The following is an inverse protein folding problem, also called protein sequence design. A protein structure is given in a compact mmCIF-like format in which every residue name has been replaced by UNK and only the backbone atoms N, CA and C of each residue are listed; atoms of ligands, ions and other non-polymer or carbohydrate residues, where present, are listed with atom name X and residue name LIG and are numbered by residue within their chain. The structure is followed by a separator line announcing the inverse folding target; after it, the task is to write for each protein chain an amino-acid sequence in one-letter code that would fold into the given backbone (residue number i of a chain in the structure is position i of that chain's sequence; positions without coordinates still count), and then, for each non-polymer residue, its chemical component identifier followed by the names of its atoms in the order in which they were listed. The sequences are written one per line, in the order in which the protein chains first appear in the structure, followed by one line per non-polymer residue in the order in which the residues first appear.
data_IF_711256605488
#
_entry.id   IF_711256605488
#
_cell.length_a   1.000
_cell.length_b   1.000
_cell.length_c   1.000
_cell.angle_alpha   90.00
_cell.angle_beta   90.00
_cell.angle_gamma   90.00
#
_symmetry.space_group_name_H-M   'P 1'
#
loop_
_entity.id
_entity.type
_entity.pdbx_description
1 polymer ?
#
# COMPACT_ATOMS: atom_id res chain seq x y z
N UNK A 1 0.20 90.65 49.26
CA UNK A 1 -0.34 89.77 48.72
C UNK A 1 0.66 88.48 48.45
N UNK A 2 0.06 87.36 48.94
CA UNK A 2 1.08 86.52 49.26
C UNK A 2 0.47 85.29 48.35
N UNK A 3 1.82 84.79 47.41
CA UNK A 3 1.79 83.83 45.78
C UNK A 3 1.57 82.60 46.93
N UNK A 4 0.24 81.51 46.32
CA UNK A 4 -0.04 80.38 46.53
C UNK A 4 0.40 79.34 45.63
N UNK A 5 1.79 78.48 46.17
CA UNK A 5 2.07 77.30 45.82
C UNK A 5 1.13 76.20 45.35
N UNK A 6 0.67 75.75 44.46
CA UNK A 6 -0.09 74.61 44.28
C UNK A 6 0.88 73.60 44.40
N UNK A 7 1.12 72.35 45.35
CA UNK A 7 1.71 71.11 45.38
C UNK A 7 1.42 70.16 44.43
N UNK A 8 1.68 70.06 43.01
CA UNK A 8 0.97 68.66 42.49
C UNK A 8 1.82 67.49 42.86
N UNK A 9 0.94 66.79 43.42
CA UNK A 9 0.68 64.99 44.05
C UNK A 9 1.12 64.40 42.57
N UNK A 10 2.27 63.56 42.08
CA UNK A 10 2.41 63.17 41.42
C UNK A 10 2.60 61.34 41.42
N UNK A 11 1.33 60.26 41.29
CA UNK A 11 0.70 59.47 41.83
C UNK A 11 1.78 58.26 41.06
N UNK A 12 2.74 58.05 40.87
CA UNK A 12 3.56 56.45 40.16
C UNK A 12 2.69 55.22 40.55
N UNK A 13 2.06 55.30 39.72
CA UNK A 13 1.16 54.00 39.23
C UNK A 13 2.26 53.13 38.72
N UNK A 14 2.90 52.06 39.61
CA UNK A 14 3.99 50.71 39.15
C UNK A 14 2.88 49.84 38.45
N UNK A 15 2.88 49.45 37.09
CA UNK A 15 2.26 48.54 36.87
C UNK A 15 3.30 47.38 36.58
N UNK A 16 2.61 46.09 37.43
CA UNK A 16 3.68 45.10 37.35
C UNK A 16 2.80 44.01 36.10
N UNK A 17 3.60 43.69 35.55
CA UNK A 17 3.53 42.91 34.16
C UNK A 17 4.00 41.76 34.64
N UNK A 18 2.80 40.82 34.92
CA UNK A 18 3.02 39.58 34.78
C UNK A 18 3.21 39.34 33.78
N UNK A 19 4.67 38.95 32.73
CA UNK A 19 4.66 37.71 31.57
C UNK A 19 4.05 36.25 32.21
N UNK A 20 3.08 36.24 31.59
CA UNK A 20 2.92 34.73 31.90
C UNK A 20 3.60 33.68 30.47
N UNK A 21 4.62 33.49 30.61
CA UNK A 21 4.80 32.54 29.84
C UNK A 21 4.11 31.70 29.37
N UNK A 22 3.76 31.03 28.54
CA UNK A 22 3.05 29.87 27.97
C UNK A 22 4.10 29.42 27.74
N UNK A 23 4.93 27.99 28.17
CA UNK A 23 5.13 26.94 27.71
C UNK A 23 4.60 26.04 26.66
N UNK A 24 3.84 26.26 25.83
CA UNK A 24 3.55 25.87 24.24
C UNK A 24 4.84 24.32 24.08
N UNK A 25 4.69 23.31 24.78
CA UNK A 25 5.21 22.44 24.86
C UNK A 25 4.36 21.85 22.82
N UNK A 26 5.25 22.08 22.19
CA UNK A 26 5.49 21.50 21.00
C UNK A 26 6.57 20.84 20.79
N UNK A 27 6.60 19.52 21.53
CA UNK A 27 6.70 18.50 21.12
C UNK A 27 6.86 18.42 19.57
N UNK A 28 8.11 18.29 18.81
CA UNK A 28 7.78 18.06 17.11
C UNK A 28 7.66 16.59 17.26
N UNK A 29 6.99 15.92 16.51
CA UNK A 29 6.53 14.68 16.55
C UNK A 29 8.26 13.91 16.38
N UNK A 30 8.92 13.20 17.16
CA UNK A 30 10.42 12.02 16.91
C UNK A 30 9.82 12.02 15.87
N UNK A 31 11.07 12.47 15.18
CA UNK A 31 11.25 11.73 14.00
C UNK A 31 11.65 10.14 13.65
N UNK A 32 10.95 9.12 13.33
CA UNK A 32 10.81 7.37 13.34
C UNK A 32 12.11 7.48 12.73
N UNK A 33 13.21 6.61 13.11
CA UNK A 33 13.80 5.61 12.88
C UNK A 33 13.96 4.54 12.07
N UNK A 34 14.26 4.49 10.90
CA UNK A 34 13.86 2.92 10.45
C UNK A 34 15.06 2.09 9.60
N UNK A 35 14.50 0.75 10.05
CA UNK A 35 16.02 -0.53 9.81
C UNK A 35 15.51 -0.83 8.58
N UNK A 36 15.81 -1.48 7.97
CA UNK A 36 15.37 -2.36 6.49
C UNK A 36 15.93 -3.87 7.35
N UNK A 37 15.05 -4.69 7.45
CA UNK A 37 14.75 -5.59 7.86
C UNK A 37 14.76 -6.99 6.54
N UNK A 38 13.97 -6.72 5.69
CA UNK A 38 13.61 -7.52 4.16
C UNK A 38 13.83 -6.57 3.13
N UNK A 39 14.36 -7.11 2.02
CA UNK A 39 13.99 -6.03 0.81
C UNK A 39 14.15 -7.42 -0.03
N UNK A 40 13.62 -7.21 -1.53
CA UNK A 40 14.22 -7.71 -2.84
C UNK A 40 14.35 -5.84 -4.02
N UNK A 41 15.40 -6.00 -4.35
CA UNK A 41 15.75 -4.87 -5.52
C UNK A 41 16.02 -5.41 -6.73
N UNK A 42 15.41 -6.65 -7.19
CA UNK A 42 14.98 -7.10 -7.66
C UNK A 42 16.19 -7.31 -9.29
N UNK A 43 17.75 -7.39 -8.72
CA UNK A 43 18.89 -7.15 -9.50
C UNK A 43 19.16 -8.61 -10.28
N UNK A 44 19.26 -8.64 -11.32
CA UNK A 44 19.63 -10.33 -12.24
C UNK A 44 19.33 -9.93 -13.83
N UNK A 45 20.15 -10.44 -14.92
CA UNK A 45 19.72 -10.93 -15.90
C UNK A 45 18.11 -11.11 -16.27
N UNK A 46 17.78 -10.37 -17.58
CA UNK A 46 16.22 -10.48 -18.33
C UNK A 46 16.14 -11.88 -18.29
N UNK A 47 14.94 -12.07 -17.89
CA UNK A 47 14.60 -13.44 -18.25
C UNK A 47 14.75 -14.58 -16.93
N UNK A 48 15.60 -14.16 -15.60
CA UNK A 48 15.53 -14.69 -14.92
C UNK A 48 14.17 -14.72 -14.02
N UNK A 49 13.88 -15.42 -13.46
CA UNK A 49 12.65 -15.85 -11.99
C UNK A 49 13.14 -14.94 -11.20
N UNK A 50 12.40 -14.36 -10.11
CA UNK A 50 12.69 -13.58 -8.82
C UNK A 50 13.48 -14.91 -7.54
N UNK A 51 14.17 -14.56 -6.82
CA UNK A 51 14.48 -15.02 -5.95
C UNK A 51 13.33 -16.39 -5.22
N UNK A 52 13.84 -17.61 -5.38
CA UNK A 52 12.65 -18.55 -5.34
C UNK A 52 13.33 -18.65 -3.15
N UNK A 53 14.14 -18.34 -2.41
CA UNK A 53 13.74 -18.17 -1.03
C UNK A 53 13.68 -16.65 -0.66
N UNK A 54 13.02 -15.62 -1.30
CA UNK A 54 11.66 -15.05 -0.91
C UNK A 54 10.84 -15.10 -1.71
N UNK A 55 10.56 -15.32 -2.98
CA UNK A 55 8.91 -15.38 -3.55
C UNK A 55 8.75 -16.98 -3.61
N UNK A 56 7.50 -17.39 -3.52
CA UNK A 56 6.42 -18.72 -4.03
C UNK A 56 5.84 -17.99 -5.03
N UNK A 57 4.70 -19.14 -5.71
CA UNK A 57 3.64 -18.89 -6.61
C UNK A 57 2.02 -18.75 -5.99
N UNK A 58 1.31 -18.27 -6.28
CA UNK A 58 -0.15 -18.77 -6.68
C UNK A 58 -0.03 -18.96 -7.81
N UNK A 59 -0.46 -20.62 -8.47
CA UNK A 59 -0.29 -20.83 -9.72
C UNK A 59 -1.76 -21.21 -10.12
N UNK A 60 -2.45 -20.63 -11.25
CA UNK A 60 -3.83 -21.26 -11.61
C UNK A 60 -4.69 -19.66 -11.24
N UNK A 61 -5.89 -19.72 -10.70
CA UNK A 61 -6.92 -18.88 -10.41
C UNK A 61 -7.90 -19.39 -9.31
N UNK A 62 -7.96 -20.67 -9.62
CA UNK A 62 -8.93 -21.58 -9.12
C UNK A 62 -10.25 -21.45 -9.73
N UNK A 63 -11.48 -21.97 -9.09
CA UNK A 63 -12.74 -21.96 -10.50
C UNK A 63 -13.86 -21.09 -10.22
N UNK A 64 -13.57 -20.11 -9.20
CA UNK A 64 -13.96 -18.87 -8.97
C UNK A 64 -13.16 -17.68 -9.30
N UNK A 65 -11.70 -17.54 -10.11
CA UNK A 65 -11.05 -16.42 -10.32
C UNK A 65 -10.78 -15.53 -8.97
N UNK A 66 -10.12 -16.72 -7.98
CA UNK A 66 -9.86 -16.07 -6.58
C UNK A 66 -11.21 -15.38 -6.17
N UNK A 67 -12.00 -16.15 -6.17
CA UNK A 67 -13.32 -15.30 -5.51
C UNK A 67 -14.10 -14.13 -6.12
N UNK A 68 -13.45 -13.16 -7.42
CA UNK A 68 -13.37 -11.92 -7.88
C UNK A 68 -13.68 -12.41 -9.45
N UNK A 69 -13.98 -13.63 -9.62
CA UNK A 69 -14.03 -13.95 -11.41
C UNK A 69 -13.10 -13.37 -11.99
N UNK A 70 -11.95 -13.47 -11.67
CA UNK A 70 -10.50 -13.02 -12.46
C UNK A 70 -10.26 -13.66 -13.67
N UNK A 71 -10.02 -13.10 -15.10
CA UNK A 71 -10.01 -14.29 -16.19
C UNK A 71 -8.92 -15.21 -16.28
N UNK A 72 -7.45 -14.74 -15.52
CA UNK A 72 -5.90 -14.78 -16.28
C UNK A 72 -5.49 -16.39 -15.66
N UNK A 73 -5.23 -16.74 -15.80
CA UNK A 73 -4.44 -17.86 -15.43
C UNK A 73 -3.13 -17.75 -15.09
N UNK A 74 -2.62 -17.38 -13.49
CA UNK A 74 -1.49 -17.17 -13.07
C UNK A 74 -0.68 -18.36 -13.20
N UNK A 75 0.37 -18.02 -13.37
CA UNK A 75 2.01 -18.56 -13.89
C UNK A 75 3.26 -18.45 -13.08
N UNK A 76 4.23 -19.10 -13.04
CA UNK A 76 5.55 -19.13 -12.45
C UNK A 76 6.16 -19.42 -14.06
N UNK A 77 5.75 -18.57 -14.97
CA UNK A 77 6.41 -18.83 -16.45
C UNK A 77 6.94 -17.29 -16.77
N UNK A 78 8.35 -17.40 -17.04
CA UNK A 78 9.45 -16.17 -17.41
C UNK A 78 8.42 -15.21 -18.45
N UNK A 79 7.37 -15.93 -19.15
CA UNK A 79 6.55 -15.05 -20.04
C UNK A 79 5.85 -13.85 -19.23
N UNK A 80 5.25 -14.68 -18.01
CA UNK A 80 4.25 -13.86 -17.22
C UNK A 80 5.15 -12.94 -16.09
N UNK A 81 5.98 -13.50 -15.57
CA UNK A 81 6.90 -13.11 -14.09
C UNK A 81 8.18 -13.06 -14.11
N UNK A 82 9.49 -12.26 -13.98
CA UNK A 82 10.74 -12.12 -14.32
C UNK A 82 11.51 -11.46 -14.51
N UNK A 83 12.62 -10.83 -14.19
CA UNK A 83 13.56 -9.70 -13.77
C UNK A 83 13.71 -9.22 -16.16
N UNK A 84 13.44 -7.81 -15.70
CA UNK A 84 13.82 -7.79 -17.01
C UNK A 84 14.91 -7.23 -17.19
N UNK A 85 16.05 -7.22 -15.93
CA UNK A 85 17.71 -6.90 -16.65
C UNK A 85 18.20 -5.57 -16.62
N UNK A 86 17.20 -4.86 -15.90
CA UNK A 86 16.95 -3.42 -15.63
C UNK A 86 17.37 -2.93 -14.07
N UNK A 87 16.99 -4.03 -13.32
CA UNK A 87 16.35 -3.60 -12.09
C UNK A 87 15.44 -3.65 -11.37
N UNK A 88 14.69 -4.17 -12.54
CA UNK A 88 13.15 -4.78 -11.72
C UNK A 88 12.51 -5.80 -12.13
N UNK A 89 11.50 -6.10 -11.30
CA UNK A 89 10.47 -7.17 -11.66
C UNK A 89 9.36 -7.11 -12.57
N UNK A 90 9.41 -7.52 -13.49
CA UNK A 90 8.17 -7.67 -14.48
C UNK A 90 7.10 -9.11 -14.27
N UNK A 91 6.04 -8.15 -13.92
CA UNK A 91 4.83 -9.22 -13.81
C UNK A 91 3.88 -8.45 -15.33
N UNK A 92 3.54 -9.98 -16.03
CA UNK A 92 3.18 -9.48 -17.44
C UNK A 92 1.63 -9.92 -17.49
N UNK A 93 0.75 -9.24 -17.79
CA UNK A 93 -0.64 -9.70 -18.15
C UNK A 93 -0.48 -9.81 -19.63
N UNK A 94 -1.22 -10.96 -20.16
CA UNK A 94 -0.76 -11.18 -21.58
C UNK A 94 -2.70 -12.09 -21.68
N UNK A 95 -2.84 -11.50 -23.16
CA UNK A 95 -3.60 -12.44 -24.33
C UNK A 95 -3.33 -13.48 -24.79
N UNK A 96 -3.33 -14.81 -23.91
CA UNK A 96 -2.47 -15.79 -24.49
C UNK A 96 -3.68 -17.26 -23.89
N UNK A 97 -4.28 -18.04 -24.20
CA UNK A 97 -5.20 -19.42 -23.85
C UNK A 97 -4.15 -20.02 -23.05
N UNK A 98 -4.09 -20.51 -21.88
CA UNK A 98 -3.39 -21.27 -21.29
C UNK A 98 -4.66 -21.78 -19.92
N UNK A 99 -4.25 -22.98 -19.94
CA UNK A 99 -5.01 -23.90 -18.60
C UNK A 99 -6.84 -23.50 -18.41
N UNK A 100 -7.05 -23.43 -19.99
CA UNK A 100 -8.69 -23.22 -19.93
C UNK A 100 -9.17 -21.74 -20.05
N UNK A 101 -8.18 -20.72 -19.77
CA UNK A 101 -8.74 -19.33 -19.34
C UNK A 101 -7.79 -18.86 -20.61
N UNK A 102 -8.21 -17.80 -21.46
CA UNK A 102 -8.15 -16.64 -21.77
C UNK A 102 -6.71 -15.46 -22.04
N UNK A 103 -6.64 -15.46 -20.64
CA UNK A 103 -5.78 -14.62 -20.19
C UNK A 103 -4.17 -15.56 -18.90
N UNK A 104 -2.98 -15.23 -19.10
CA UNK A 104 -2.15 -15.10 -18.23
C UNK A 104 -1.51 -14.33 -17.48
N UNK A 105 -1.52 -14.69 -16.61
CA UNK A 105 -0.48 -12.97 -15.67
C UNK A 105 0.37 -13.90 -14.37
N UNK A 106 0.47 -13.32 -13.32
CA UNK A 106 1.41 -13.86 -12.00
C UNK A 106 0.95 -13.31 -10.69
N UNK A 107 0.84 -14.07 -9.73
CA UNK A 107 0.86 -13.79 -8.37
C UNK A 107 2.01 -14.50 -7.75
N UNK A 108 2.36 -13.54 -7.03
CA UNK A 108 3.97 -13.89 -6.26
C UNK A 108 3.51 -13.42 -4.68
N UNK A 109 4.17 -14.43 -3.73
CA UNK A 109 3.80 -13.75 -2.83
C UNK A 109 5.26 -14.43 -1.48
N UNK A 110 5.38 -13.89 -0.58
CA UNK A 110 6.62 -14.25 0.76
C UNK A 110 5.79 -15.22 1.77
N UNK A 111 4.45 -15.47 1.41
CA UNK A 111 4.07 -16.74 2.55
C UNK A 111 5.26 -17.70 2.96
N UNK A 112 5.66 -18.56 3.82
CA UNK A 112 6.26 -18.89 4.51
C UNK A 112 7.89 -18.65 4.70
N UNK A 113 8.04 -17.92 3.82
CA UNK A 113 9.82 -17.37 3.16
C UNK A 113 9.67 -16.01 3.90
N UNK A 114 9.12 -15.15 4.18
CA UNK A 114 9.24 -13.74 4.98
C UNK A 114 7.88 -13.49 5.21
N UNK A 115 7.29 -13.31 6.52
CA UNK A 115 6.14 -13.21 7.47
C UNK A 115 6.85 -12.35 8.38
N UNK A 116 6.19 -10.77 8.85
CA UNK A 116 6.35 -10.10 9.65
C UNK A 116 5.19 -9.34 10.35
N UNK A 117 5.09 -8.59 11.73
CA UNK A 117 3.81 -7.95 12.20
C UNK A 117 4.64 -6.53 12.49
N UNK A 118 3.85 -5.38 11.99
CA UNK A 118 4.29 -3.95 12.29
C UNK A 118 5.55 -3.74 11.66
N UNK A 119 5.58 -2.33 11.21
CA UNK A 119 6.55 -1.48 10.77
C UNK A 119 6.09 -1.00 9.25
N UNK A 120 7.39 -0.25 8.67
CA UNK A 120 6.75 0.44 6.87
C UNK A 120 7.54 -1.01 5.97
N UNK A 121 6.24 -1.21 5.09
CA UNK A 121 6.24 -1.81 4.16
C UNK A 121 6.10 -1.14 3.03
N UNK A 122 6.87 -1.44 2.06
CA UNK A 122 6.88 -0.23 0.95
C UNK A 122 7.44 -0.56 -0.54
N UNK A 123 6.67 -0.97 -1.76
CA UNK A 123 7.04 -1.23 -3.08
C UNK A 123 7.01 0.17 -3.76
N UNK A 124 8.20 0.32 -4.94
CA UNK A 124 8.21 1.42 -5.97
C UNK A 124 8.11 0.87 -6.96
N UNK A 125 6.61 0.93 -7.70
CA UNK A 125 5.94 0.27 -8.50
C UNK A 125 5.39 1.50 -10.08
N UNK A 126 5.36 0.83 -11.36
CA UNK A 126 4.97 1.56 -12.35
C UNK A 126 3.91 0.37 -12.94
N UNK A 127 2.38 1.34 -13.22
CA UNK A 127 1.18 0.35 -13.15
C UNK A 127 1.09 0.28 -14.53
N UNK A 128 0.55 -1.22 -14.98
CA UNK A 128 0.03 -1.19 -16.71
C UNK A 128 -1.55 0.23 -16.57
N UNK A 129 -1.42 0.27 -18.01
CA UNK A 129 -2.49 0.89 -18.33
C UNK A 129 -4.10 -0.41 -19.02
N UNK A 130 -5.26 0.12 -19.00
CA UNK A 130 -6.26 -0.59 -19.93
C UNK A 130 -7.63 -1.07 -18.87
N UNK A 131 -8.83 -0.77 -19.58
CA UNK A 131 -9.66 -1.34 -18.99
C UNK A 131 -9.42 -3.09 -19.01
N UNK A 132 -10.21 -3.51 -17.27
CA UNK A 132 -10.18 -4.82 -17.17
C UNK A 132 -8.50 -5.38 -16.43
N UNK A 133 -7.75 -4.14 -15.76
CA UNK A 133 -5.94 -4.78 -15.18
C UNK A 133 -6.25 -4.38 -13.91
N UNK A 134 -5.95 -5.27 -13.01
CA UNK A 134 -5.91 -5.07 -11.58
C UNK A 134 -4.64 -5.19 -11.17
N UNK A 135 -3.93 -4.36 -11.08
CA UNK A 135 -2.28 -4.58 -10.14
C UNK A 135 -2.81 -4.85 -8.58
N UNK A 136 -1.88 -5.42 -7.97
CA UNK A 136 -2.31 -4.65 -6.31
C UNK A 136 -0.89 -5.11 -5.91
N UNK A 137 -0.41 -4.86 -4.94
CA UNK A 137 0.47 -4.39 -3.84
C UNK A 137 -0.36 -4.66 -2.19
N UNK A 138 -0.47 -5.80 -1.50
CA UNK A 138 -0.90 -6.46 -0.47
C UNK A 138 -0.39 -7.44 0.62
N UNK A 139 -1.33 -7.24 1.34
CA UNK A 139 -0.73 -8.97 2.57
C UNK A 139 -1.70 -9.25 2.96
N UNK A 140 -2.09 -10.61 3.06
CA UNK A 140 -2.61 -11.42 4.37
C UNK A 140 -2.00 -12.13 5.34
N UNK A 141 -2.99 -11.92 5.98
CA UNK A 141 -2.43 -13.02 7.68
C UNK A 141 -1.79 -14.10 7.23
N UNK A 142 -0.89 -14.65 8.37
CA UNK A 142 -0.21 -15.81 7.69
C UNK A 142 -0.78 -17.14 8.16
N UNK A 143 -2.00 -16.81 8.92
CA UNK A 143 -2.93 -17.91 9.79
C UNK A 143 -4.46 -18.72 8.76
N UNK A 144 -3.93 -17.54 7.27
CA UNK A 144 -5.52 -17.96 5.95
C UNK A 144 -5.48 -19.39 6.30
N UNK A 145 -4.55 -20.16 6.04
CA UNK A 145 -5.06 -21.35 5.91
C UNK A 145 -6.10 -22.28 6.94
N UNK A 146 -5.73 -21.63 8.15
CA UNK A 146 -6.11 -22.44 9.61
C UNK A 146 -7.56 -21.39 9.58
N UNK A 147 -7.89 -20.26 9.12
CA UNK A 147 -9.11 -19.21 9.95
C UNK A 147 -9.75 -18.87 8.62
N UNK A 148 -9.06 -18.69 7.68
CA UNK A 148 -9.54 -18.60 6.31
C UNK A 148 -9.63 -17.06 5.82
N UNK A 149 -10.70 -16.46 5.25
CA UNK A 149 -10.52 -14.77 4.76
C UNK A 149 -12.26 -14.61 5.04
N UNK A 150 -12.22 -13.59 5.49
CA UNK A 150 -11.89 -12.65 5.82
C UNK A 150 -10.82 -12.33 7.44
N UNK A 151 -11.10 -13.41 8.18
CA UNK A 151 -10.76 -13.84 9.32
C UNK A 151 -8.98 -13.61 9.34
N UNK A 152 -8.60 -13.56 8.71
CA UNK A 152 -7.03 -13.65 8.59
C UNK A 152 -6.95 -12.49 8.38
N UNK A 153 -7.49 -11.49 8.41
CA UNK A 153 -7.05 -9.96 7.43
C UNK A 153 -6.58 -10.01 6.64
N UNK A 154 -6.65 -8.57 5.31
CA UNK A 154 -6.22 -8.48 4.45
C UNK A 154 -5.58 -6.70 4.19
N UNK A 155 -4.57 -6.50 4.16
CA UNK A 155 -4.12 -5.07 4.22
C UNK A 155 -3.87 -4.96 2.56
N UNK A 156 -4.98 -4.13 1.83
CA UNK A 156 -3.87 -3.58 0.56
C UNK A 156 -3.87 -2.15 0.86
N UNK A 157 -2.26 -1.84 0.18
CA UNK A 157 -1.21 -1.58 0.37
C UNK A 157 -1.75 -0.26 -0.95
N UNK A 158 -1.86 -1.05 -2.22
CA UNK A 158 -2.41 -0.44 -3.35
C UNK A 158 -2.95 -1.80 -4.12
N UNK A 159 -3.90 -0.98 -4.52
CA UNK A 159 -4.51 -1.41 -5.56
C UNK A 159 -5.73 -0.47 -6.59
N UNK A 160 -5.59 -0.74 -7.86
CA UNK A 160 -5.27 0.05 -8.66
C UNK A 160 -6.43 -0.15 -10.04
N UNK A 161 -7.46 0.42 -10.61
CA UNK A 161 -8.23 -0.39 -12.00
C UNK A 161 -7.70 0.56 -12.96
N UNK A 162 -7.05 -0.38 -13.95
CA UNK A 162 -6.37 -0.11 -14.97
C UNK A 162 -6.73 1.51 -16.14
N UNK A 163 -8.26 1.31 -16.22
CA UNK A 163 -9.20 2.58 -16.20
C UNK A 163 -9.06 3.51 -15.97
N UNK A 164 -8.84 3.36 -14.78
CA UNK A 164 -8.50 4.93 -13.53
C UNK A 164 -7.32 5.59 -13.53
N UNK A 165 -6.54 5.57 -14.27
CA UNK A 165 -5.11 5.65 -14.58
C UNK A 165 -4.47 6.66 -13.73
N UNK A 166 -5.42 7.55 -13.01
CA UNK A 166 -4.70 8.48 -12.13
C UNK A 166 -5.84 8.21 -10.35
N UNK A 167 -5.66 6.83 -10.15
CA UNK A 167 -6.36 6.94 -8.44
C UNK A 167 -5.69 5.28 -8.23
N UNK A 168 -5.54 5.29 -7.25
CA UNK A 168 -5.22 4.05 -6.61
C UNK A 168 -6.34 3.52 -5.10
N UNK A 169 -6.66 3.01 -4.34
CA UNK A 169 -7.03 2.33 -3.25
C UNK A 169 -6.57 1.73 -2.34
N UNK A 170 -6.40 2.15 -0.91
CA UNK A 170 -5.94 1.20 -0.17
C UNK A 170 -7.09 1.02 0.90
N UNK A 171 -6.84 -0.42 1.30
CA UNK A 171 -8.22 -1.07 1.93
C UNK A 171 -7.94 -1.68 2.68
N UNK A 172 -8.84 -1.92 4.05
CA UNK A 172 -8.67 -3.37 4.73
C UNK A 172 -9.95 -4.24 4.87
N UNK A 173 -9.77 -5.60 4.98
CA UNK A 173 -10.77 -6.23 5.17
C UNK A 173 -10.24 -7.43 6.04
N UNK A 174 -11.77 -7.56 7.13
CA UNK A 174 -11.71 -8.38 8.18
C UNK A 174 -13.31 -8.64 8.47
N UNK A 175 -13.54 -9.30 9.17
CA UNK A 175 -14.62 -9.65 9.83
C UNK A 175 -15.56 -8.90 10.09
N UNK A 176 -16.39 -8.80 9.53
CA UNK A 176 -17.79 -7.51 9.13
C UNK A 176 -17.29 -6.80 8.74
N UNK A 177 -16.31 -6.56 7.53
CA UNK A 177 -15.68 -5.36 6.71
C UNK A 177 -14.90 -5.83 5.93
N UNK A 178 -15.56 -6.66 4.50
CA UNK A 178 -15.20 -7.07 3.64
C UNK A 178 -15.52 -7.16 2.20
N UNK A 179 -15.08 -7.56 0.87
CA UNK A 179 -15.49 -7.52 -0.03
C UNK A 179 -15.87 -6.13 -0.38
N UNK A 180 -17.12 -5.71 -1.14
CA UNK A 180 -17.33 -4.23 -1.34
C UNK A 180 -17.99 -3.93 -0.17
N UNK A 181 -17.41 -4.06 1.47
CA UNK A 181 -17.71 -3.50 2.72
C UNK A 181 -16.15 -3.30 3.58
N UNK A 182 -14.76 -3.20 2.32
CA UNK A 182 -13.74 -2.97 2.82
C UNK A 182 -13.94 -1.81 3.07
N UNK A 183 -12.98 -0.90 4.31
CA UNK A 183 -12.50 -0.02 4.64
C UNK A 183 -11.45 0.64 4.09
N UNK A 184 -11.57 1.77 3.44
CA UNK A 184 -10.23 2.57 2.70
C UNK A 184 -10.60 3.80 2.07
N UNK A 185 -9.59 4.46 1.40
CA UNK A 185 -9.48 5.72 0.91
C UNK A 185 -9.26 5.47 -0.38
N UNK A 186 -9.41 6.29 -1.38
CA UNK A 186 -8.86 6.62 -2.88
C UNK A 186 -8.23 7.69 -2.56
N UNK A 187 -6.52 7.77 -2.83
CA UNK A 187 -5.89 8.73 -3.83
C UNK A 187 -5.73 9.16 -5.14
N UNK A 188 -5.69 10.21 -5.57
CA UNK A 188 -5.67 10.73 -7.11
C UNK A 188 -4.28 11.65 -6.98
N UNK A 189 -3.56 11.47 -8.15
CA UNK A 189 -3.05 12.10 -8.91
C UNK A 189 -3.72 13.14 -9.24
N UNK A 190 -3.40 14.53 -9.22
CA UNK A 190 -3.53 15.46 -9.90
C UNK A 190 -2.39 16.12 -11.15
N UNK A 191 -3.27 15.41 -12.13
CA UNK A 191 -2.22 16.06 -13.80
C UNK A 191 -1.52 14.80 -14.30
N UNK A 192 -1.57 13.84 -13.04
CA UNK A 192 -0.65 12.57 -13.26
C UNK A 192 -1.62 11.47 -13.25
N UNK A 193 -0.65 10.14 -13.96
CA UNK A 193 -0.96 9.25 -14.13
C UNK A 193 -0.11 7.75 -13.92
N UNK A 194 -0.58 7.12 -12.83
CA UNK A 194 0.36 5.77 -12.38
C UNK A 194 1.12 5.17 -13.52
N UNK A 195 0.82 5.09 -14.37
CA UNK A 195 1.31 4.31 -15.69
C UNK A 195 2.20 5.07 -16.26
N UNK A 196 2.71 5.89 -16.23
CA UNK A 196 3.89 7.18 -16.93
C UNK A 196 4.91 6.81 -15.91
N UNK A 197 4.82 6.81 -15.04
CA UNK A 197 6.21 6.71 -14.07
C UNK A 197 6.37 6.04 -12.76
N UNK A 198 7.31 5.61 -11.82
CA UNK A 198 7.50 4.77 -10.88
C UNK A 198 6.40 5.65 -9.63
N UNK A 199 5.81 5.14 -8.51
CA UNK A 199 5.55 5.88 -7.78
C UNK A 199 6.14 5.12 -6.41
N UNK A 200 6.31 5.00 -5.56
CA UNK A 200 5.85 4.21 -3.71
C UNK A 200 4.66 4.16 -3.27
N UNK A 201 4.51 3.12 -3.00
CA UNK A 201 2.88 2.61 -2.24
C UNK A 201 4.11 2.21 -0.95
N UNK A 202 3.05 3.10 -0.03
CA UNK A 202 3.62 2.27 1.22
C UNK A 202 2.67 2.38 2.46
N UNK A 203 3.26 1.44 3.70
CA UNK A 203 2.45 1.59 4.86
C UNK A 203 3.48 1.59 6.14
N UNK A 204 2.71 2.30 6.86
CA UNK A 204 3.23 2.51 8.25
C UNK A 204 2.01 1.56 9.16
N UNK A 205 2.85 0.61 9.82
CA UNK A 205 1.86 -0.32 10.05
C UNK A 205 1.91 -0.62 11.77
N UNK A 206 0.90 -0.56 12.77
CA UNK A 206 1.29 -0.44 14.23
C UNK A 206 0.20 -0.83 14.91
N UNK A 207 0.52 -1.16 16.06
CA UNK A 207 -0.93 -2.10 17.11
C UNK A 207 -2.21 -1.74 16.68
N UNK A 208 -2.64 -0.60 16.74
CA UNK A 208 -3.69 0.04 16.68
C UNK A 208 -4.14 1.19 15.36
N UNK A 209 -3.29 1.01 14.78
CA UNK A 209 -3.07 1.75 13.20
C UNK A 209 -2.52 1.30 12.27
N UNK A 210 -3.05 1.63 11.13
CA UNK A 210 -2.45 1.63 9.35
C UNK A 210 -2.65 3.22 9.17
N UNK A 211 -1.26 3.52 8.25
CA UNK A 211 -1.04 4.81 7.57
C UNK A 211 -0.57 4.38 5.93
N UNK A 212 -1.70 4.81 5.27
CA UNK A 212 -0.99 4.84 3.58
C UNK A 212 -0.36 5.62 3.17
N UNK A 213 0.57 5.73 2.49
CA UNK A 213 1.37 6.90 1.61
C UNK A 213 1.63 6.54 -0.07
N UNK A 214 1.18 7.64 -0.55
CA UNK A 214 1.84 7.30 -2.32
C UNK A 214 3.01 8.40 -2.22
N UNK A 215 4.26 7.73 -2.63
CA UNK A 215 5.72 8.45 -2.43
C UNK A 215 5.73 9.27 -0.86
N UNK A 216 6.40 9.83 -0.33
CA UNK A 216 5.86 10.76 1.03
C UNK A 216 4.74 11.09 1.58
N UNK A 217 3.68 11.34 0.38
CA UNK A 217 2.79 12.13 0.83
C UNK A 217 1.48 10.78 1.76
N UNK A 218 1.47 11.28 2.88
CA UNK A 218 0.09 10.34 3.63
C UNK A 218 -1.17 10.80 3.30
N UNK A 219 -1.92 9.89 3.18
CA UNK A 219 -3.37 10.05 3.18
C UNK A 219 -4.42 9.69 2.91
N UNK A 220 -4.34 8.55 4.12
CA UNK A 220 -5.00 7.48 5.00
C UNK A 220 -4.48 7.28 6.63
N UNK A 221 -5.33 7.35 6.86
CA UNK A 221 -5.02 6.38 8.62
C UNK A 221 -6.27 5.65 8.79
N UNK A 222 -5.93 4.09 9.06
CA UNK A 222 -7.07 3.36 9.79
C UNK A 222 -6.68 3.13 11.21
N UNK A 223 -7.72 3.31 12.14
CA UNK A 223 -7.89 3.05 13.41
C UNK A 223 -8.55 1.34 13.98
N UNK A 224 -8.52 0.84 14.71
CA UNK A 224 -8.71 -0.54 15.33
C UNK A 224 -10.53 -0.03 15.94
N UNK A 225 -10.85 1.88 16.09
CA UNK A 225 -11.94 2.27 16.14
C UNK A 225 -12.51 2.51 14.63
N UNK A 226 -12.23 2.20 13.69
CA UNK A 226 -12.80 2.85 12.20
C UNK A 226 -13.42 1.79 11.80
N UNK A 227 -12.75 0.50 12.07
CA UNK A 227 -13.95 -0.67 11.94
C UNK A 227 -14.41 -1.23 12.67
N UNK A 228 -15.93 -1.60 11.78
CA UNK A 228 -17.33 -2.57 12.35
C UNK A 228 -16.99 -3.90 13.26
N UNK A 229 -15.99 -4.39 13.06
CA UNK A 229 -15.90 -5.87 13.38
C UNK A 229 -14.49 -5.79 14.11
N UNK A 230 -13.72 -7.15 14.07
CA UNK A 230 -12.90 -7.45 15.09
C UNK A 230 -11.54 -6.65 14.20
N UNK A 231 -10.20 -6.36 14.82
CA UNK A 231 -9.26 -5.86 14.32
C UNK A 231 -8.43 -6.77 14.61
N UNK A 232 -8.08 -7.26 13.15
CA UNK A 232 -7.34 -8.47 13.39
C UNK A 232 -5.90 -8.66 12.34
N UNK A 233 -5.40 -7.00 12.76
CA UNK A 233 -4.11 -6.76 11.77
C UNK A 233 -2.97 -6.73 13.07
N UNK A 234 -3.15 -7.48 13.80
CA UNK A 234 -1.66 -7.87 15.64
C UNK A 234 -1.09 -9.48 15.55
N UNK A 235 -0.82 -9.68 13.91
CA UNK A 235 -0.66 -11.28 13.98
C UNK A 235 0.55 -10.43 12.14
N UNK A 236 1.50 -11.95 12.32
CA UNK A 236 2.29 -11.64 10.86
C UNK A 236 1.55 -11.93 9.68
N UNK A 237 1.58 -11.15 8.77
CA UNK A 237 1.19 -11.46 7.37
C UNK A 237 2.17 -11.26 6.12
N UNK A 238 2.12 -12.05 5.28
CA UNK A 238 2.94 -11.84 4.40
C UNK A 238 2.86 -11.34 2.61
N UNK A 239 3.63 -10.77 2.19
CA UNK A 239 3.31 -9.47 0.91
C UNK A 239 2.88 -10.36 -0.54
N UNK A 240 2.20 -10.06 -1.10
CA UNK A 240 1.77 -10.56 -2.03
C UNK A 240 1.76 -9.03 -3.04
N UNK A 241 1.84 -9.70 -4.73
CA UNK A 241 1.94 -8.83 -5.68
C UNK A 241 1.34 -9.47 -6.63
N UNK A 242 0.77 -9.32 -7.47
CA UNK A 242 0.12 -9.34 -8.93
C UNK A 242 -0.56 -8.38 -9.45
N UNK A 243 -0.78 -8.92 -11.04
CA UNK A 243 -1.75 -8.66 -12.01
C UNK A 243 -2.72 -9.08 -12.42
N UNK A 244 -3.77 -8.82 -11.69
CA UNK A 244 -5.13 -9.35 -11.99
C UNK A 244 -5.98 -8.63 -14.07
N UNK A 245 -6.52 -9.80 -14.31
CA UNK A 245 -7.32 -9.29 -15.71
C UNK A 245 -8.86 -9.85 -15.42
N UNK A 246 -9.36 -8.99 -15.56
CA UNK A 246 -10.98 -8.52 -15.13
C UNK A 246 -10.93 -9.14 -13.64
N UNK A 247 -12.54 -8.83 -13.69
CA UNK A 247 -12.81 -9.50 -11.94
C UNK A 247 -14.41 -8.73 -11.87
N UNK A 248 -15.01 -8.58 -10.90
CA UNK A 248 -15.70 -7.93 -10.25
C UNK A 248 -15.71 -6.83 -10.21
N UNK A 249 -14.50 -6.04 -9.78
CA UNK A 249 -14.63 -4.92 -9.23
C UNK A 249 -13.86 -4.12 -10.83
N UNK A 250 -13.05 -4.64 -11.54
CA UNK A 250 -12.38 -4.11 -12.52
C UNK A 250 -13.21 -4.02 -13.84
N UNK A 251 -14.00 -5.33 -14.09
CA UNK A 251 -14.77 -5.60 -15.28
C UNK A 251 -14.04 -6.08 -16.68
N UNK A 252 -14.27 -6.56 -17.32
CA UNK A 252 -13.44 -7.52 -18.28
C UNK A 252 -12.60 -6.58 -19.20
N UNK A 253 -11.65 -7.05 -19.58
CA UNK A 253 -11.03 -6.12 -20.28
C UNK A 253 -11.23 -5.97 -21.93
N UNK A 254 -11.74 -4.78 -22.41
CA UNK A 254 -12.37 -4.66 -23.74
C UNK A 254 -11.13 -4.42 -24.86
N UNK A 255 -11.73 -3.82 -26.40
CA UNK A 255 -10.79 -3.61 -27.52
C UNK A 255 -10.02 -2.40 -27.57
N UNK A 256 -9.75 -1.18 -26.52
CA UNK A 256 -8.94 -0.86 -26.03
C UNK A 256 -7.98 -1.14 -25.36
N UNK A 257 -7.70 -2.46 -24.55
CA UNK A 257 -7.10 -2.66 -23.77
C UNK A 257 -5.74 -3.58 -24.77
N UNK A 258 -4.95 -3.00 -24.73
CA UNK A 258 -3.69 -3.52 -25.47
C UNK A 258 -2.93 -4.43 -24.65
N UNK A 259 -2.89 -5.71 -25.05
CA UNK A 259 -1.89 -6.65 -24.49
C UNK A 259 -0.72 -6.60 -25.22
N UNK A 260 0.51 -7.19 -24.37
CA UNK A 260 0.83 -7.41 -23.16
C UNK A 260 0.85 -6.53 -22.11
N UNK A 261 0.11 -6.11 -21.20
CA UNK A 261 0.48 -4.81 -20.13
C UNK A 261 1.51 -5.71 -19.04
N UNK A 262 2.25 -4.75 -18.49
CA UNK A 262 3.06 -5.06 -17.53
C UNK A 262 3.21 -4.21 -16.22
N UNK A 263 3.17 -4.98 -15.12
CA UNK A 263 3.45 -4.21 -14.01
C UNK A 263 5.02 -3.83 -13.61
N UNK A 264 6.00 -2.92 -13.16
CA UNK A 264 7.31 -3.01 -13.00
C UNK A 264 7.33 -2.93 -11.98
N UNK A 265 8.11 -3.40 -11.02
CA UNK A 265 8.51 -3.37 -9.84
C UNK A 265 9.99 -2.74 -8.98
N UNK A 266 10.53 -2.15 -9.22
CA UNK A 266 11.52 -1.73 -8.48
C UNK A 266 11.97 -1.94 -7.26
N UNK A 267 11.84 -1.53 -6.26
CA UNK A 267 12.24 -2.72 -5.04
C UNK A 267 10.64 -2.80 -4.44
N UNK A 268 11.07 -4.09 -3.58
CA UNK A 268 10.18 -4.18 -2.15
C UNK A 268 10.85 -4.12 -0.62
N UNK A 269 10.39 -3.21 0.16
CA UNK A 269 11.13 -3.34 1.18
C UNK A 269 10.22 -3.06 2.37
N UNK A 270 10.72 -3.70 3.61
CA UNK A 270 10.23 -3.64 4.74
C UNK A 270 11.14 -2.77 6.25
N UNK A 271 10.79 -2.59 6.88
CA UNK A 271 11.24 -2.05 7.54
C UNK A 271 10.94 -1.87 9.41
N UNK A 272 11.73 -1.90 10.27
CA UNK A 272 11.09 -1.68 11.76
C UNK A 272 11.99 -0.19 12.25
N UNK A 273 10.66 0.13 13.05
CA UNK A 273 11.25 1.43 13.98
C UNK A 273 12.24 0.76 14.71
N UNK A 274 13.32 1.37 14.85
CA UNK A 274 14.35 1.53 15.89
C UNK A 274 14.36 2.56 16.54
N UNK A 275 14.68 2.39 18.10
CA UNK A 275 14.84 3.39 19.08
C UNK A 275 16.13 3.99 19.36
#
# INVERSE_FOLDING_TARGET
MPIKTKMILLSLMVLTMVLFIQCSNNSEPEEKTWQIIWQDEFEGPQGQLPDSTRWTYDTWGNDSGWGNNQLEFNSNRPENVSLDGEGHLAIVAREASYGGLNYTSARIKTQSLFETTFGRFEARIKLPWGQGLWPAFWMLGNDIDSVSWPQCGEIDIMEYRGQEPSHIEGTLHGPGYSGGQGIGSTYTLTNARFDTEFYTFAIEWNLDSINWYVDDEHFQTLRSSDVTGDWVYDHPFFILLNLAVGGNWVGPPNENTIFPQTMLVDYVRVYQEVE
#
